data_IF_918013516782
#
_entry.id   IF_918013516782
#
_cell.length_a   1.000
_cell.length_b   1.000
_cell.length_c   1.000
_cell.angle_alpha   90.00
_cell.angle_beta   90.00
_cell.angle_gamma   90.00
#
_symmetry.space_group_name_H-M   'P 1'
#
loop_
_entity.id
_entity.type
_entity.pdbx_description
1 polymer ?
#
# COMPACT_ATOMS: atom_id res chain seq x y z
N UNK A 1 -35.36 6.68 -46.44
CA UNK A 1 -35.03 5.19 -45.80
C UNK A 1 -33.51 4.90 -45.98
N UNK A 2 -32.74 5.66 -46.05
CA UNK A 2 -30.99 5.41 -45.71
C UNK A 2 -30.21 5.06 -44.73
N UNK A 3 -29.59 3.43 -45.09
CA UNK A 3 -28.96 2.25 -44.19
C UNK A 3 -27.50 3.18 -44.41
N UNK A 4 -26.67 3.44 -43.49
CA UNK A 4 -26.50 2.55 -42.25
C UNK A 4 -25.20 2.85 -41.62
N UNK A 5 -24.43 2.75 -40.63
CA UNK A 5 -23.91 3.19 -39.29
C UNK A 5 -22.37 1.95 -40.26
N UNK A 6 -21.37 2.54 -40.57
CA UNK A 6 -20.29 2.36 -41.05
C UNK A 6 -19.43 1.38 -39.60
N UNK A 7 -19.31 0.20 -39.49
CA UNK A 7 -18.27 -0.61 -38.74
C UNK A 7 -16.75 -0.42 -39.31
N UNK A 8 -16.02 0.85 -38.28
CA UNK A 8 -14.74 0.31 -38.59
C UNK A 8 -13.56 -0.50 -38.11
N UNK A 9 -13.93 -1.42 -38.38
CA UNK A 9 -13.10 -2.51 -37.65
C UNK A 9 -11.24 -1.86 -37.89
N UNK A 10 -11.20 -1.20 -37.03
CA UNK A 10 -9.85 -0.83 -36.36
C UNK A 10 -8.39 -2.26 -36.50
N UNK A 11 -7.88 -2.27 -36.92
CA UNK A 11 -6.28 -3.02 -36.90
C UNK A 11 -6.15 -3.05 -36.10
N UNK A 12 -5.31 -3.86 -35.40
CA UNK A 12 -4.73 -4.51 -34.35
C UNK A 12 -3.57 -3.89 -34.67
N UNK A 13 -2.78 -3.23 -33.86
CA UNK A 13 -1.45 -2.99 -33.58
C UNK A 13 -0.75 -3.40 -32.09
N UNK A 14 -0.67 -5.13 -31.80
CA UNK A 14 -0.22 -5.22 -30.84
C UNK A 14 1.13 -5.36 -30.50
N UNK A 15 1.22 -4.14 -29.72
CA UNK A 15 2.84 -3.23 -29.09
C UNK A 15 2.89 -4.80 -28.16
N UNK A 16 3.52 -5.62 -28.43
CA UNK A 16 4.19 -6.71 -27.03
C UNK A 16 4.57 -6.23 -26.23
N UNK A 17 3.67 -5.34 -25.22
CA UNK A 17 3.70 -4.84 -23.45
C UNK A 17 4.79 -5.84 -22.89
N UNK A 18 6.04 -6.08 -22.82
CA UNK A 18 6.69 -6.88 -21.67
C UNK A 18 5.79 -6.82 -20.29
N UNK A 19 5.28 -8.12 -20.18
CA UNK A 19 4.81 -8.68 -18.94
C UNK A 19 5.94 -8.19 -18.35
N UNK A 20 5.55 -7.55 -17.23
CA UNK A 20 6.34 -6.98 -15.88
C UNK A 20 5.85 -7.87 -15.01
N UNK A 21 6.36 -8.89 -14.66
CA UNK A 21 5.60 -10.06 -13.57
C UNK A 21 5.41 -9.35 -12.50
N UNK A 22 3.94 -8.93 -12.12
CA UNK A 22 3.57 -8.69 -10.81
C UNK A 22 3.80 -9.00 -9.52
N UNK A 23 4.67 -8.52 -8.79
CA UNK A 23 4.45 -8.92 -7.01
C UNK A 23 3.31 -8.69 -6.63
N UNK A 24 2.93 -10.41 -6.09
CA UNK A 24 1.80 -10.72 -5.79
C UNK A 24 1.69 -9.60 -4.09
N UNK A 25 0.87 -9.32 -3.51
CA UNK A 25 0.36 -8.48 -2.93
C UNK A 25 0.71 -8.98 -1.55
N UNK A 26 0.77 -10.15 -1.47
CA UNK A 26 1.24 -11.27 0.20
C UNK A 26 2.71 -10.69 -0.12
N UNK A 27 3.55 -10.85 -1.12
CA UNK A 27 5.08 -10.74 -1.37
C UNK A 27 5.13 -9.69 -0.43
N UNK A 28 4.59 -8.32 -0.96
CA UNK A 28 4.85 -7.04 -0.74
C UNK A 28 4.56 -6.97 0.91
N UNK A 29 3.72 -7.24 1.23
CA UNK A 29 3.41 -7.48 2.90
C UNK A 29 4.78 -7.87 3.45
N UNK A 30 4.97 -9.35 2.97
CA UNK A 30 6.28 -10.31 3.52
C UNK A 30 7.48 -9.29 3.31
N UNK A 31 7.44 -8.48 2.68
CA UNK A 31 8.83 -7.91 2.31
C UNK A 31 9.02 -6.60 3.32
N UNK A 32 7.77 -5.75 3.33
CA UNK A 32 7.68 -4.36 4.31
C UNK A 32 7.52 -4.81 5.30
N UNK A 33 7.37 -6.13 6.21
CA UNK A 33 7.52 -6.47 7.34
C UNK A 33 9.40 -6.68 7.39
N UNK A 34 9.66 -7.18 6.84
CA UNK A 34 11.01 -7.62 6.70
C UNK A 34 12.51 -6.70 6.81
N UNK A 35 11.93 -5.77 5.94
CA UNK A 35 12.56 -4.48 5.90
C UNK A 35 12.81 -3.53 7.31
N UNK A 36 11.78 -4.08 8.09
CA UNK A 36 11.60 -3.60 9.36
C UNK A 36 12.19 -4.35 10.92
N UNK A 37 12.89 -5.89 10.56
CA UNK A 37 13.47 -6.64 11.41
C UNK A 37 14.61 -6.81 11.97
N UNK A 38 16.02 -5.52 10.93
CA UNK A 38 17.23 -5.14 11.51
C UNK A 38 16.76 -4.00 12.27
N UNK A 39 15.70 -3.24 12.73
CA UNK A 39 15.58 -2.34 13.47
C UNK A 39 15.41 -2.96 14.83
N UNK A 40 16.53 -2.49 15.60
CA UNK A 40 16.73 -2.77 17.01
C UNK A 40 15.53 -1.97 17.89
N UNK A 41 14.52 -2.17 18.29
CA UNK A 41 13.52 -1.37 19.55
C UNK A 41 14.49 -0.72 20.74
N UNK A 42 14.48 0.67 20.33
CA UNK A 42 15.17 1.75 21.57
C UNK A 42 14.37 2.04 22.19
N UNK A 43 12.74 1.44 22.22
CA UNK A 43 12.29 1.84 23.97
C UNK A 43 12.32 1.09 24.65
N UNK A 44 12.09 1.53 25.86
CA UNK A 44 12.32 0.67 27.25
C UNK A 44 10.94 -0.38 27.23
N UNK A 45 12.06 -1.25 27.56
CA UNK A 45 11.04 -2.66 27.73
C UNK A 45 9.23 -2.48 28.23
N UNK A 46 9.46 -1.41 29.80
CA UNK A 46 8.33 -1.37 30.18
C UNK A 46 7.13 -0.79 29.42
N UNK A 47 7.56 0.13 28.37
CA UNK A 47 6.54 1.13 27.78
C UNK A 47 6.15 0.59 26.11
N UNK A 48 6.47 -1.03 26.16
CA UNK A 48 6.47 -1.17 24.62
C UNK A 48 4.91 -2.01 24.78
N UNK A 49 3.81 -1.28 24.62
CA UNK A 49 2.77 -1.74 24.10
C UNK A 49 1.96 -1.82 22.81
N UNK A 50 2.65 -1.97 21.81
CA UNK A 50 2.46 -2.18 20.49
C UNK A 50 4.48 -2.41 19.85
N UNK A 51 4.27 -3.47 18.65
CA UNK A 51 5.08 -3.50 18.00
C UNK A 51 5.63 -2.45 17.55
N UNK A 52 6.99 -1.94 17.46
CA UNK A 52 7.55 -1.12 16.71
C UNK A 52 7.01 -1.44 15.08
N UNK A 53 7.16 -2.17 14.49
CA UNK A 53 6.64 -2.87 13.60
C UNK A 53 5.86 -2.09 12.52
N UNK A 54 4.56 -2.20 13.71
CA UNK A 54 3.43 -2.10 13.38
C UNK A 54 3.08 -0.28 13.33
N UNK A 55 3.86 0.33 14.30
CA UNK A 55 3.66 1.70 14.39
C UNK A 55 4.10 2.20 13.52
N UNK A 56 5.53 1.39 12.90
CA UNK A 56 6.36 2.38 11.46
C UNK A 56 5.36 2.54 10.36
N UNK A 57 4.71 1.06 10.28
CA UNK A 57 3.47 0.40 9.00
C UNK A 57 2.98 1.55 8.85
N UNK A 58 1.94 2.10 10.24
CA UNK A 58 0.73 3.00 10.50
C UNK A 58 1.63 4.53 9.76
N UNK A 59 2.59 4.77 11.11
CA UNK A 59 3.17 6.24 10.46
C UNK A 59 3.45 6.90 8.57
N UNK A 60 3.87 5.26 8.14
CA UNK A 60 4.08 5.58 6.51
C UNK A 60 3.11 5.33 5.88
N UNK A 61 1.84 4.70 6.18
CA UNK A 61 0.73 4.42 5.87
C UNK A 61 -0.31 5.71 5.67
N UNK A 62 -0.09 6.55 6.81
CA UNK A 62 -0.90 7.92 7.55
C UNK A 62 -0.11 8.75 6.69
N UNK A 63 1.53 8.73 6.62
CA UNK A 63 2.15 9.86 5.83
C UNK A 63 1.65 10.21 4.33
N UNK A 64 2.10 8.65 3.51
CA UNK A 64 1.29 8.73 2.46
C UNK A 64 -0.12 9.43 2.06
N UNK A 65 -0.98 9.19 3.05
CA UNK A 65 -2.07 9.60 2.97
C UNK A 65 -2.64 10.95 3.68
N UNK A 66 -1.41 11.69 3.72
CA UNK A 66 -1.15 12.58 4.03
C UNK A 66 -1.22 13.18 5.25
N UNK A 67 -1.03 12.88 6.60
CA UNK A 67 -0.82 13.05 7.97
C UNK A 67 0.74 13.86 7.30
N UNK A 68 0.53 15.20 8.64
CA UNK A 68 1.56 16.17 9.00
C UNK A 68 1.78 15.96 10.50
N UNK A 69 1.91 15.42 11.18
CA UNK A 69 1.51 14.87 12.42
C UNK A 69 1.29 13.83 13.15
N UNK A 70 2.04 13.61 14.41
CA UNK A 70 1.57 12.21 15.17
C UNK A 70 -0.22 12.51 15.20
N UNK A 71 -0.82 13.17 15.74
CA UNK A 71 -2.11 13.31 16.09
C UNK A 71 -2.81 12.73 14.70
N UNK A 72 -1.93 12.87 13.52
CA UNK A 72 -3.02 12.73 12.39
C UNK A 72 -2.83 11.20 12.11
N UNK A 73 -1.86 10.98 12.57
CA UNK A 73 -1.20 9.35 12.46
C UNK A 73 -2.08 8.52 13.88
N UNK A 74 -2.25 9.19 14.62
CA UNK A 74 -3.29 8.25 15.58
C UNK A 74 -4.70 8.41 15.10
N UNK A 75 -5.32 9.50 14.71
CA UNK A 75 -6.28 9.23 13.62
C UNK A 75 -6.53 8.88 12.65
N UNK A 76 -5.46 8.62 11.81
CA UNK A 76 -5.39 7.65 10.95
C UNK A 76 -5.78 6.44 11.45
N UNK A 77 -4.77 5.42 12.21
CA UNK A 77 -4.78 4.26 12.90
C UNK A 77 -6.18 4.01 13.64
N UNK A 78 -6.60 5.38 14.55
CA UNK A 78 -8.35 4.56 15.04
C UNK A 78 -8.96 4.25 14.11
N UNK A 79 -9.39 5.47 12.96
CA UNK A 79 -10.58 5.45 11.98
C UNK A 79 -10.16 4.02 11.12
N UNK A 80 -8.94 3.71 11.15
CA UNK A 80 -8.21 2.44 9.84
C UNK A 80 -8.26 1.27 11.09
N UNK A 81 -8.49 1.51 12.20
CA UNK A 81 -8.12 -0.12 12.99
C UNK A 81 -8.78 -1.45 13.00
N UNK A 82 -10.00 -0.97 11.92
CA UNK A 82 -10.43 -2.35 11.52
C UNK A 82 -9.89 -3.36 10.29
N UNK A 83 -9.02 -2.45 9.27
CA UNK A 83 -8.59 -2.50 8.81
C UNK A 83 -7.18 -2.98 8.77
N UNK A 84 -6.49 -2.70 9.32
CA UNK A 84 -5.49 -2.82 10.13
C UNK A 84 -5.00 -3.86 11.18
N UNK A 85 -6.49 -4.26 11.47
CA UNK A 85 -6.35 -5.66 12.81
C UNK A 85 -5.86 -7.27 11.81
#
# INVERSE_FOLDING_TARGET
MGKGFVSVKAKSKKTAAKTAKLTPISQVQANLSSYFNDIKDPRVKRTKKHLLKDILVIAILAVIAGAEGWEDIENYAQAKQQWLS
#
